data_IF_552765546429
#
_entry.id   IF_552765546429
#
_cell.length_a   1.000
_cell.length_b   1.000
_cell.length_c   1.000
_cell.angle_alpha   90.00
_cell.angle_beta   90.00
_cell.angle_gamma   90.00
#
_symmetry.space_group_name_H-M   'P 1'
#
loop_
_entity.id
_entity.type
_entity.pdbx_description
1 polymer ?
#
# COMPACT_ATOMS: atom_id res chain seq x y z
N UNK A 1 -1.92 -15.49 -0.25
CA UNK A 1 -3.05 -14.37 -0.95
C UNK A 1 -2.88 -12.84 0.20
N UNK A 2 -2.21 -12.08 -0.36
CA UNK A 2 -2.66 -11.07 0.47
C UNK A 2 -4.03 -10.39 0.47
N UNK A 3 -4.70 -9.77 2.08
CA UNK A 3 -5.30 -9.61 2.15
C UNK A 3 -5.45 -7.96 1.90
N UNK A 4 -5.57 -7.63 1.01
CA UNK A 4 -6.08 -5.74 0.41
C UNK A 4 -7.39 -5.78 0.90
N UNK A 5 -7.19 -4.65 1.85
CA UNK A 5 -8.58 -4.10 2.03
C UNK A 5 -8.91 -2.44 1.67
N UNK A 6 -10.07 -1.61 1.78
CA UNK A 6 -10.36 -0.38 1.55
C UNK A 6 -9.15 -0.10 2.92
N UNK A 7 -9.26 1.12 2.01
CA UNK A 7 -8.33 2.31 3.33
C UNK A 7 -9.28 2.78 3.71
N UNK A 8 -9.23 3.25 5.75
CA UNK A 8 -10.35 4.03 6.19
C UNK A 8 -9.80 4.60 7.51
N UNK A 9 -10.22 5.56 8.01
CA UNK A 9 -9.79 6.40 8.88
C UNK A 9 -8.85 5.78 10.51
N UNK A 10 -9.16 4.31 10.63
CA UNK A 10 -8.80 3.38 11.55
C UNK A 10 -7.07 3.15 10.90
N UNK A 11 -6.71 3.25 9.62
CA UNK A 11 -5.26 2.97 9.39
C UNK A 11 -4.88 4.12 9.11
N UNK A 12 -5.20 5.08 9.61
CA UNK A 12 -4.30 6.36 10.36
C UNK A 12 -2.78 6.38 10.76
N UNK A 13 -3.07 5.55 11.93
CA UNK A 13 -1.70 5.81 13.05
C UNK A 13 -1.04 4.68 12.50
N UNK A 14 -1.01 3.17 12.18
CA UNK A 14 -0.35 2.64 11.63
C UNK A 14 0.35 2.88 10.49
N UNK A 15 -0.52 3.19 8.99
CA UNK A 15 0.35 3.94 8.16
C UNK A 15 1.59 4.65 8.33
N UNK A 16 1.36 5.99 9.16
CA UNK A 16 1.54 7.33 9.43
C UNK A 16 3.10 6.44 9.95
N UNK A 17 3.08 5.54 11.06
CA UNK A 17 4.17 5.10 11.56
C UNK A 17 4.77 4.55 10.23
N UNK A 18 4.38 3.56 9.41
CA UNK A 18 5.48 2.87 8.85
C UNK A 18 5.82 3.80 7.05
N UNK A 19 4.92 4.82 7.48
CA UNK A 19 5.74 6.13 6.18
C UNK A 19 6.81 6.94 7.43
N UNK A 20 6.78 6.98 8.17
CA UNK A 20 7.56 7.92 9.10
C UNK A 20 9.22 6.94 9.25
N UNK A 21 8.65 5.49 9.00
CA UNK A 21 10.10 4.06 9.10
C UNK A 21 11.30 4.56 8.16
N UNK A 22 10.25 5.29 6.65
CA UNK A 22 10.92 5.02 5.61
C UNK A 22 11.34 7.00 5.27
N UNK A 23 11.61 7.93 5.72
CA UNK A 23 11.96 8.75 5.87
C UNK A 23 12.04 9.65 4.70
N UNK A 24 11.47 9.10 3.91
CA UNK A 24 10.94 9.67 2.73
C UNK A 24 10.00 11.42 2.74
N UNK A 25 10.50 12.22 2.73
CA UNK A 25 9.72 13.54 3.17
C UNK A 25 9.15 13.65 2.16
N UNK A 26 8.36 12.87 0.76
CA UNK A 26 8.08 13.60 -0.49
C UNK A 26 6.73 14.03 0.46
N UNK A 27 5.27 14.64 -0.01
CA UNK A 27 4.11 15.48 0.17
C UNK A 27 3.13 14.21 -0.17
N UNK A 28 3.65 13.61 -1.11
CA UNK A 28 2.54 12.68 -1.79
C UNK A 28 2.33 11.10 -0.93
N UNK A 29 3.13 10.90 0.69
CA UNK A 29 3.38 10.04 1.03
C UNK A 29 2.32 10.50 2.65
N UNK A 30 1.79 11.17 2.77
CA UNK A 30 0.50 11.19 3.40
C UNK A 30 -0.57 10.14 4.04
N UNK A 31 -1.07 10.15 4.51
CA UNK A 31 -2.30 8.91 4.95
C UNK A 31 -3.61 10.05 4.24
N UNK A 32 -3.05 11.62 4.85
CA UNK A 32 -4.78 12.31 4.01
C UNK A 32 -4.79 11.89 2.06
N UNK A 33 -3.57 12.47 1.89
CA UNK A 33 -3.14 12.48 0.47
C UNK A 33 -4.16 10.87 0.15
N UNK A 34 -3.54 9.50 0.64
CA UNK A 34 -4.61 8.62 0.09
C UNK A 34 -5.06 8.37 0.24
N UNK A 35 -6.13 8.56 1.78
CA UNK A 35 -7.52 8.77 2.20
C UNK A 35 -8.44 9.20 1.68
N UNK A 36 -8.04 10.42 0.93
CA UNK A 36 -9.16 11.93 -0.33
C UNK A 36 -9.18 10.68 -1.62
N UNK A 37 -7.76 10.22 -1.85
CA UNK A 37 -7.92 9.82 -3.29
C UNK A 37 -8.69 8.51 -3.53
N UNK A 38 -8.58 7.81 -2.20
CA UNK A 38 -9.69 6.43 -1.93
C UNK A 38 -10.47 6.22 -3.03
N UNK A 39 -11.68 7.14 -2.88
CA UNK A 39 -13.26 7.13 -3.88
C UNK A 39 -12.67 7.31 -5.06
N UNK A 40 -11.19 7.61 -5.78
CA UNK A 40 -11.40 7.70 -6.87
C UNK A 40 -10.54 6.20 -7.67
N UNK A 41 -9.25 6.21 -6.87
CA UNK A 41 -8.45 5.13 -7.36
C UNK A 41 -8.54 4.06 -6.42
N UNK A 42 -10.20 3.67 -5.99
CA UNK A 42 -10.05 2.74 -4.65
C UNK A 42 -9.22 1.87 -4.29
N UNK A 43 -8.29 3.36 -3.58
CA UNK A 43 -6.98 3.11 -2.89
C UNK A 43 -7.56 1.31 -1.38
N UNK A 44 -6.79 0.52 -1.20
CA UNK A 44 -6.71 -0.42 -0.78
C UNK A 44 -5.14 -0.72 0.31
N UNK A 45 -5.15 -1.22 1.29
CA UNK A 45 -4.11 -1.62 1.72
C UNK A 45 -3.72 -3.04 3.00
N UNK A 46 -2.67 -3.18 2.96
CA UNK A 46 -1.90 -4.09 3.17
C UNK A 46 -1.08 -3.87 4.12
N UNK A 47 -0.86 -4.43 5.24
CA UNK A 47 0.67 -5.15 5.80
C UNK A 47 1.09 -6.50 5.01
N UNK A 48 2.63 -6.35 4.73
CA UNK A 48 2.76 -7.61 4.06
C UNK A 48 4.69 -7.61 4.39
N UNK A 49 5.04 -8.68 5.32
CA UNK A 49 5.98 -8.85 5.81
C UNK A 49 6.71 -7.43 6.80
N UNK A 50 5.76 -6.36 7.34
CA UNK A 50 6.05 -5.60 8.11
C UNK A 50 6.20 -4.43 7.51
N UNK A 51 5.64 -4.14 5.93
CA UNK A 51 5.69 -3.22 5.49
C UNK A 51 4.58 -2.68 5.27
N UNK A 52 3.96 -1.27 4.76
CA UNK A 52 2.65 -0.70 4.49
C UNK A 52 2.60 -1.16 2.67
N UNK A 53 1.98 -2.03 2.07
CA UNK A 53 1.70 -1.63 0.85
C UNK A 53 0.16 -0.74 0.34
N UNK A 54 0.72 -0.34 -0.52
CA UNK A 54 -0.67 0.15 -0.69
C UNK A 54 -1.08 -0.18 -2.51
N UNK A 55 -2.47 -0.25 -2.45
CA UNK A 55 -2.61 -0.65 -4.02
C UNK A 55 -3.92 0.00 -4.66
N UNK A 56 -3.95 0.59 -5.91
CA UNK A 56 -4.46 1.44 -6.07
C UNK A 56 -5.22 1.29 -7.75
N UNK A 57 -6.41 1.18 -8.52
CA UNK A 57 -6.87 1.55 -9.57
C UNK A 57 -6.01 2.57 -10.38
N UNK A 58 -5.29 2.58 -11.30
CA UNK A 58 -4.81 3.53 -12.69
C UNK A 58 -5.38 3.43 -13.66
N UNK A 59 -6.59 3.81 -14.35
CA UNK A 59 -6.62 3.96 -15.21
C UNK A 59 -7.58 2.34 -15.57
N UNK A 60 -7.76 1.86 -14.44
CA UNK A 60 -8.55 0.48 -15.13
C UNK A 60 -7.88 -0.57 -14.80
N UNK A 61 -6.16 -0.33 -14.71
CA UNK A 61 -4.80 -1.33 -14.40
C UNK A 61 -4.77 -1.17 -12.38
N UNK A 62 -4.27 -2.58 -11.35
CA UNK A 62 -3.98 -2.68 -10.04
C UNK A 62 -2.33 -2.28 -10.04
N UNK A 63 -2.38 -0.81 -9.63
CA UNK A 63 -0.91 -0.34 -9.29
C UNK A 63 -0.58 -0.35 -7.91
N UNK A 64 0.99 -1.05 -7.59
CA UNK A 64 0.69 -0.99 -6.27
C UNK A 64 2.29 -0.20 -5.95
N UNK A 65 2.10 0.64 -5.00
CA UNK A 65 2.92 1.08 -4.65
C UNK A 65 4.43 0.61 -3.91
N UNK A 66 5.60 1.12 -4.41
CA UNK A 66 6.67 0.56 -3.48
C UNK A 66 6.51 0.39 -2.04
N UNK A 67 7.04 -0.94 -1.01
CA UNK A 67 6.49 -1.03 -0.08
C UNK A 67 7.26 -0.38 0.80
N UNK A 68 6.27 0.26 1.92
CA UNK A 68 6.85 1.59 2.89
C UNK A 68 7.15 0.97 4.09
N UNK A 69 8.03 1.64 5.04
CA UNK A 69 8.22 1.17 6.46
C UNK A 69 9.72 0.24 6.08
N UNK A 70 10.26 -0.46 7.79
CA UNK A 70 10.97 -0.55 7.89
C UNK A 70 11.13 -2.30 7.82
N UNK A 71 10.02 -3.15 7.33
CA UNK A 71 9.79 -4.15 7.13
C UNK A 71 10.89 -4.79 5.84
N UNK A 72 10.70 -5.99 5.39
CA UNK A 72 11.32 -6.53 4.28
C UNK A 72 10.93 -6.28 3.12
N UNK A 73 11.04 -5.35 2.45
CA UNK A 73 10.94 -4.94 1.57
C UNK A 73 11.13 -6.01 -0.09
N UNK A 74 11.77 -6.15 -0.01
CA UNK A 74 12.09 -7.76 -1.20
C UNK A 74 11.11 -8.64 -1.03
N UNK A 75 11.32 -9.36 0.43
CA UNK A 75 9.93 -10.00 0.76
C UNK A 75 8.71 -9.80 0.00
N UNK A 76 8.33 -8.72 0.42
CA UNK A 76 6.99 -7.90 0.27
C UNK A 76 6.94 -7.86 -1.45
N UNK A 77 7.64 -7.31 -1.69
CA UNK A 77 7.91 -7.50 -3.56
C UNK A 77 7.59 -8.93 -3.69
N UNK A 78 8.39 -9.78 -3.73
CA UNK A 78 7.92 -11.39 -4.23
C UNK A 78 6.75 -11.41 -3.49
N UNK A 79 5.93 -11.26 -2.56
CA UNK A 79 4.84 -11.96 -2.22
C UNK A 79 3.54 -11.11 -3.17
N UNK A 80 4.09 -9.63 -3.72
CA UNK A 80 2.97 -9.29 -4.67
C UNK A 80 3.01 -9.77 -6.27
N UNK A 81 4.53 -10.07 -6.08
CA UNK A 81 4.43 -10.34 -7.28
C UNK A 81 3.57 -11.95 -7.69
N UNK A 82 4.09 -12.69 -6.67
CA UNK A 82 3.13 -13.60 -6.52
C UNK A 82 1.44 -13.57 -6.70
N UNK A 83 1.23 -12.54 -5.73
CA UNK A 83 -0.54 -12.22 -5.55
C UNK A 83 -1.11 -11.78 -6.80
N UNK A 84 0.26 -10.83 -7.54
CA UNK A 84 -0.72 -10.26 -9.19
C UNK A 84 -0.72 -11.51 -10.14
N UNK A 85 -0.11 -12.57 -10.03
CA UNK A 85 -0.30 -13.75 -10.54
C UNK A 85 -1.60 -14.29 -10.52
N UNK A 86 -1.50 -14.32 -9.32
CA UNK A 86 -2.90 -15.47 -8.71
C UNK A 86 -3.98 -14.36 -9.70
N UNK A 87 -4.24 -13.18 -9.04
CA UNK A 87 -5.60 -12.45 -9.52
C UNK A 87 -5.38 -12.24 -11.23
N UNK A 88 -4.55 -12.57 -11.82
CA UNK A 88 -4.98 -12.39 -13.24
C UNK A 88 -5.19 -13.20 -13.99
N UNK A 89 -5.66 -14.56 -13.21
CA UNK A 89 -5.91 -16.13 -13.66
C UNK A 89 -7.22 -16.06 -13.76
#
# INVERSE_FOLDING_TARGET
>A
MIAFRPITIDDRDWMSEKLREDNRQGCEYSFANNFIWSVIYKVEVAEVCGCCVIKFDAEGEDCYAFPIGAGDKKAAIMQLLTHAKEDNS
#
